data_IF_534551577249
#
_entry.id   IF_534551577249
#
_cell.length_a   1.000
_cell.length_b   1.000
_cell.length_c   1.000
_cell.angle_alpha   90.00
_cell.angle_beta   90.00
_cell.angle_gamma   90.00
#
_symmetry.space_group_name_H-M   'P 1'
#
loop_
_entity.id
_entity.type
_entity.pdbx_description
1 polymer ?
#
# COMPACT_ATOMS: atom_id res chain seq x y z
N UNK A 1 -3.88 -4.33 -24.51
CA UNK A 1 -4.43 -4.01 -24.55
C UNK A 1 -4.75 -3.63 -24.50
N UNK A 2 -3.86 -4.02 -24.50
CA UNK A 2 -4.09 -3.98 -23.93
C UNK A 2 -4.68 -3.74 -24.42
N UNK A 3 -3.38 -4.39 -24.07
CA UNK A 3 -3.74 -3.67 -23.61
C UNK A 3 -4.32 -4.16 -23.46
N UNK A 4 -3.13 -4.39 -23.67
CA UNK A 4 -3.18 -3.99 -23.56
C UNK A 4 -3.65 -3.69 -23.32
N UNK A 5 -3.25 -3.45 -22.84
CA UNK A 5 -3.53 -3.15 -22.89
C UNK A 5 -3.76 -2.38 -22.71
N UNK A 6 -3.61 -3.04 -22.76
CA UNK A 6 -4.26 -2.04 -22.21
C UNK A 6 -5.09 -1.27 -22.11
N UNK A 7 -4.86 -1.23 -22.00
CA UNK A 7 -5.85 -0.33 -22.05
C UNK A 7 -6.04 -0.14 -21.75
N UNK A 8 -6.07 0.46 -22.53
CA UNK A 8 -5.78 0.58 -21.49
C UNK A 8 -6.73 1.74 -20.71
N UNK A 9 -7.70 1.74 -20.52
CA UNK A 9 -8.29 2.14 -19.96
C UNK A 9 -8.06 2.57 -18.66
N UNK A 10 -7.48 3.28 -17.41
CA UNK A 10 -7.43 2.49 -16.14
C UNK A 10 -8.18 2.19 -15.26
N UNK A 11 -8.37 0.83 -14.74
CA UNK A 11 -9.23 0.48 -13.85
C UNK A 11 -9.96 1.38 -12.97
N UNK A 12 -10.92 1.85 -12.61
CA UNK A 12 -11.47 2.76 -11.48
C UNK A 12 -10.81 2.29 -10.09
N UNK A 13 -10.65 1.37 -9.92
CA UNK A 13 -9.96 0.46 -8.49
C UNK A 13 -8.85 1.00 -8.26
N UNK A 14 -8.33 1.52 -9.04
CA UNK A 14 -6.88 1.74 -8.75
C UNK A 14 -6.56 3.45 -8.66
N UNK A 15 -6.57 4.13 -7.39
CA UNK A 15 -6.21 5.35 -7.09
C UNK A 15 -5.14 5.93 -7.41
N UNK A 16 -4.47 5.34 -6.98
CA UNK A 16 -3.08 5.86 -6.77
C UNK A 16 -2.09 5.41 -6.72
N UNK A 17 -1.01 5.14 -7.47
CA UNK A 17 0.27 4.40 -7.12
C UNK A 17 1.62 4.87 -7.40
N UNK A 18 2.50 4.73 -6.76
CA UNK A 18 3.70 5.46 -6.49
C UNK A 18 4.91 4.47 -6.49
N UNK A 19 5.91 4.85 -7.26
CA UNK A 19 7.16 3.90 -6.81
C UNK A 19 7.89 4.76 -6.02
N UNK A 20 8.78 4.24 -5.00
CA UNK A 20 9.53 4.71 -3.80
C UNK A 20 10.95 4.45 -3.66
N UNK A 21 11.50 5.22 -3.55
CA UNK A 21 13.27 5.29 -3.44
C UNK A 21 13.32 4.68 -1.77
N UNK A 22 12.77 4.58 -0.94
CA UNK A 22 13.02 4.06 0.19
C UNK A 22 13.94 3.09 0.59
N UNK A 23 14.15 2.86 1.79
CA UNK A 23 15.44 1.45 2.24
C UNK A 23 13.96 0.41 2.01
N UNK A 24 13.00 0.55 2.35
CA UNK A 24 11.71 -0.72 3.35
C UNK A 24 10.82 -0.65 2.07
N UNK A 25 9.92 0.51 1.59
CA UNK A 25 9.29 -0.13 0.78
C UNK A 25 9.78 0.41 -1.02
N UNK A 26 9.35 -0.50 -1.77
CA UNK A 26 9.62 -0.39 -3.26
C UNK A 26 8.67 0.51 -4.22
N UNK A 27 7.54 0.19 -3.51
CA UNK A 27 6.27 0.61 -4.26
C UNK A 27 4.96 0.65 -3.12
N UNK A 28 3.95 1.35 -3.57
CA UNK A 28 2.78 1.40 -2.66
C UNK A 28 1.33 2.25 -4.20
N UNK A 29 0.64 0.80 -3.60
CA UNK A 29 -1.02 1.37 -4.36
C UNK A 29 -1.70 1.62 -3.30
N UNK A 30 -2.91 2.43 -3.56
CA UNK A 30 -4.21 2.71 -3.07
C UNK A 30 -5.23 2.32 -3.88
N UNK A 31 -6.30 1.34 -3.29
CA UNK A 31 -7.35 1.04 -4.10
C UNK A 31 -8.58 1.15 -2.86
N UNK A 32 -9.29 1.78 -3.01
CA UNK A 32 -10.54 2.05 -2.54
C UNK A 32 -9.94 1.93 -0.81
N UNK A 33 -10.02 1.24 -0.25
CA UNK A 33 -9.70 1.18 1.69
C UNK A 33 -8.47 0.44 1.59
N UNK A 34 -7.88 -0.01 0.69
CA UNK A 34 -7.12 -1.05 0.71
C UNK A 34 -5.57 -0.53 0.42
N UNK A 35 -4.64 -0.30 0.72
CA UNK A 35 -3.04 -0.10 0.25
C UNK A 35 -2.46 -1.89 0.39
N UNK A 36 -1.49 -1.43 -1.16
CA UNK A 36 -0.79 -2.75 -0.87
C UNK A 36 1.05 -1.90 -1.46
N UNK A 37 1.39 -2.58 -0.66
CA UNK A 37 2.65 -2.11 -0.51
C UNK A 37 4.30 -3.65 -1.02
N UNK A 38 4.81 -2.83 -1.85
CA UNK A 38 6.08 -4.28 -2.02
C UNK A 38 6.64 -3.52 -1.17
N UNK A 39 7.46 -4.71 -0.40
CA UNK A 39 8.75 -4.32 0.43
C UNK A 39 10.16 -5.09 0.23
N UNK A 40 10.77 -4.59 0.30
CA UNK A 40 12.09 -5.66 -0.12
C UNK A 40 12.15 -6.48 0.97
N UNK A 41 12.54 -7.95 0.24
CA UNK A 41 12.70 -9.07 1.24
C UNK A 41 13.02 -9.19 2.32
N UNK A 42 12.88 -9.58 3.12
CA UNK A 42 13.17 -9.49 4.48
C UNK A 42 12.86 -8.54 5.42
N UNK A 43 12.76 -7.62 5.06
CA UNK A 43 11.92 -6.60 5.80
C UNK A 43 10.45 -6.06 6.10
N UNK A 44 9.99 -7.02 5.95
CA UNK A 44 8.45 -7.04 5.97
C UNK A 44 7.66 -6.92 7.44
N UNK A 45 8.60 -8.25 7.97
CA UNK A 45 8.13 -7.88 9.30
C UNK A 45 7.86 -6.67 10.29
N UNK A 46 9.21 -5.90 9.64
CA UNK A 46 9.47 -4.63 10.52
C UNK A 46 8.59 -3.72 10.16
N UNK A 47 8.47 -3.48 8.93
CA UNK A 47 7.55 -2.83 7.95
C UNK A 47 6.10 -2.71 8.25
N UNK A 48 5.76 -4.29 8.97
CA UNK A 48 4.31 -4.56 8.92
C UNK A 48 4.21 -4.14 10.50
N UNK A 49 5.24 -3.98 11.51
CA UNK A 49 5.03 -4.07 12.96
C UNK A 49 5.08 -2.21 13.31
N UNK A 50 5.43 -1.17 11.96
CA UNK A 50 5.88 0.05 11.90
C UNK A 50 4.46 0.60 11.48
N UNK A 51 3.67 -0.27 10.53
CA UNK A 51 2.25 -0.13 9.96
C UNK A 51 1.35 -0.07 11.53
N UNK A 52 1.30 -1.23 11.77
CA UNK A 52 0.22 -1.40 13.19
C UNK A 52 0.35 -0.71 13.93
N UNK A 53 1.76 -0.24 14.63
CA UNK A 53 2.12 0.79 15.34
C UNK A 53 1.62 2.19 15.56
N UNK A 54 2.05 2.33 14.18
CA UNK A 54 1.71 3.91 14.06
C UNK A 54 -0.03 4.13 13.77
N UNK A 55 -0.46 3.00 12.76
CA UNK A 55 -2.02 3.41 12.71
C UNK A 55 -2.92 2.51 13.42
N UNK A 56 -2.59 1.93 14.63
CA UNK A 56 -3.27 1.32 15.16
C UNK A 56 -4.63 1.18 14.89
N UNK A 57 -5.44 3.05 15.20
CA UNK A 57 -6.47 3.42 15.04
C UNK A 57 -7.80 3.40 13.84
N UNK A 58 -6.82 3.08 12.58
CA UNK A 58 -6.84 3.49 11.38
C UNK A 58 -7.14 2.21 10.45
N UNK A 59 -6.19 1.12 10.72
CA UNK A 59 -6.42 -0.24 10.22
C UNK A 59 -7.33 -1.32 10.74
N UNK A 60 -8.23 -1.86 9.32
CA UNK A 60 -8.86 -2.81 10.03
C UNK A 60 -7.82 -3.70 9.87
N UNK A 61 -7.16 -4.23 8.92
CA UNK A 61 -6.64 -5.43 9.05
C UNK A 61 -5.03 -5.20 8.46
N UNK A 62 -3.99 -5.98 8.36
CA UNK A 62 -2.93 -5.89 7.85
C UNK A 62 -2.37 -7.39 7.75
N UNK A 63 -2.53 -7.34 6.23
CA UNK A 63 -1.57 -9.01 5.82
C UNK A 63 -0.17 -8.59 5.17
N UNK A 64 0.69 -9.92 5.33
CA UNK A 64 2.31 -9.62 4.95
C UNK A 64 2.36 -11.19 4.49
N UNK A 65 3.38 -10.83 3.51
CA UNK A 65 3.99 -12.16 2.74
C UNK A 65 5.40 -11.76 3.04
N UNK A 66 6.04 -12.35 2.05
CA UNK A 66 7.30 -12.00 2.30
C UNK A 66 8.36 -10.84 1.20
N UNK A 67 7.44 -10.07 0.51
CA UNK A 67 7.95 -8.83 0.11
C UNK A 67 6.73 -7.99 -0.21
N UNK A 68 5.65 -8.25 0.05
CA UNK A 68 4.46 -7.44 -0.12
C UNK A 68 3.46 -7.16 1.43
N UNK A 69 2.70 -6.58 1.53
CA UNK A 69 1.51 -6.07 2.86
C UNK A 69 0.68 -5.39 1.70
N UNK A 70 -1.08 -6.11 2.56
CA UNK A 70 -1.96 -5.77 2.66
C UNK A 70 -2.76 -4.89 3.76
N UNK A 71 -2.87 -3.53 3.36
CA UNK A 71 -3.55 -2.87 4.61
C UNK A 71 -4.99 -2.89 4.01
N UNK A 72 -5.83 -3.32 4.99
CA UNK A 72 -7.06 -2.71 4.70
C UNK A 72 -7.23 -1.47 5.67
N UNK A 73 -7.63 -0.74 5.43
CA UNK A 73 -8.36 0.99 6.43
C UNK A 73 -9.09 0.31 6.78
N UNK A 74 -9.82 1.35 7.57
CA UNK A 74 -11.25 1.51 8.09
C UNK A 74 -12.27 2.15 7.36
N UNK A 75 -11.79 3.35 6.54
CA UNK A 75 -12.08 4.21 5.34
C UNK A 75 -11.57 4.72 4.23
N UNK A 76 -11.98 4.87 3.15
CA UNK A 76 -11.42 5.62 2.27
C UNK A 76 -10.62 6.43 2.68
N UNK A 77 -11.05 7.41 3.42
CA UNK A 77 -10.22 8.47 3.92
C UNK A 77 -8.77 8.24 4.63
N UNK A 78 -9.35 7.14 5.40
CA UNK A 78 -8.35 6.80 6.58
C UNK A 78 -7.00 5.72 5.52
N UNK A 79 -7.46 5.06 4.31
CA UNK A 79 -6.72 4.86 3.51
C UNK A 79 -5.37 5.73 3.16
N UNK A 80 -6.19 6.49 2.08
CA UNK A 80 -5.50 7.64 1.84
C UNK A 80 -4.93 8.47 2.69
N UNK A 81 -4.62 8.86 3.57
CA UNK A 81 -3.94 9.16 4.98
C UNK A 81 -2.66 8.19 4.99
N UNK A 82 -3.02 7.18 5.27
CA UNK A 82 -1.83 5.81 5.26
C UNK A 82 -1.38 6.23 4.35
N UNK A 83 -1.66 6.11 2.87
CA UNK A 83 -0.76 6.39 2.01
C UNK A 83 0.28 7.42 1.45
N UNK A 84 -0.77 8.29 2.23
CA UNK A 84 -0.08 9.89 2.37
C UNK A 84 1.42 10.06 3.02
N UNK A 85 1.02 9.31 4.15
CA UNK A 85 2.11 9.09 5.19
C UNK A 85 3.66 8.04 4.70
N UNK A 86 2.93 7.05 4.23
CA UNK A 86 3.91 5.69 3.94
C UNK A 86 4.90 6.43 2.97
N UNK A 87 4.47 7.07 2.40
CA UNK A 87 5.51 7.42 0.57
C UNK A 87 6.16 8.67 1.01
N UNK A 88 6.52 8.84 3.16
CA UNK A 88 7.27 9.62 3.68
C UNK A 88 8.39 8.82 4.50
N UNK A 89 8.31 7.17 4.20
CA UNK A 89 8.99 6.45 5.07
C UNK A 89 10.34 5.91 4.43
#
# INVERSE_FOLDING_TARGET
LRDNTYVYELPKSIVKSLQLAEDNIESAELMDKMINLQVIPGNTAFVKAQLTETFADKIFSCLADDSSILVIARSESLAEEIFEQVKNW
#
